data_IF_938763082651
#
_entry.id   IF_938763082651
#
_cell.length_a   1.000
_cell.length_b   1.000
_cell.length_c   1.000
_cell.angle_alpha   90.00
_cell.angle_beta   90.00
_cell.angle_gamma   90.00
#
_symmetry.space_group_name_H-M   'P 1'
#
loop_
_entity.id
_entity.type
_entity.pdbx_description
1 polymer ?
#
# COMPACT_ATOMS: atom_id res chain seq x y z
N UNK A 1 -2.93 -8.79 33.08
CA UNK A 1 -3.14 -7.10 32.11
C UNK A 1 -2.97 -7.65 30.81
N UNK A 2 -4.40 -7.46 30.38
CA UNK A 2 -4.00 -7.89 28.33
C UNK A 2 -3.15 -6.67 27.54
N UNK A 3 -1.43 -7.24 27.32
CA UNK A 3 -1.49 -6.22 26.71
C UNK A 3 -1.94 -5.59 25.11
N UNK A 4 -1.94 -4.03 25.27
CA UNK A 4 -2.40 -3.33 24.10
C UNK A 4 -2.27 -4.48 22.72
N UNK A 5 -2.68 -4.07 21.67
CA UNK A 5 -2.32 -4.42 20.58
C UNK A 5 -1.15 -3.31 19.95
N UNK A 6 -0.44 -4.14 19.65
CA UNK A 6 0.61 -3.40 19.14
C UNK A 6 0.21 -2.72 17.86
N UNK A 7 0.36 -1.44 17.63
CA UNK A 7 -0.32 -0.86 16.13
C UNK A 7 0.60 -1.51 15.22
N UNK A 8 0.32 -2.34 14.16
CA UNK A 8 1.71 -2.90 13.14
C UNK A 8 1.73 -1.57 12.46
N UNK A 9 2.73 -0.44 12.89
CA UNK A 9 2.85 0.78 11.88
C UNK A 9 3.78 -0.32 10.56
N UNK A 10 3.76 0.05 9.31
CA UNK A 10 4.14 -0.51 8.11
C UNK A 10 5.32 0.25 8.07
N UNK A 11 6.56 0.30 7.96
CA UNK A 11 7.44 1.52 7.20
C UNK A 11 8.08 0.82 6.27
N UNK A 12 7.99 2.57 5.44
CA UNK A 12 8.58 2.03 4.10
C UNK A 12 10.31 1.99 4.07
N UNK A 13 10.75 1.53 3.24
CA UNK A 13 12.76 1.28 3.42
C UNK A 13 13.37 2.22 2.95
N UNK A 14 13.80 3.06 4.37
CA UNK A 14 14.89 4.11 4.26
C UNK A 14 16.23 4.02 3.68
N UNK A 15 16.31 2.28 3.82
CA UNK A 15 17.95 1.75 3.11
C UNK A 15 17.74 0.42 3.19
N UNK A 16 18.48 -0.40 2.13
CA UNK A 16 18.45 -1.98 1.82
C UNK A 16 18.96 -2.26 3.18
N UNK A 17 18.43 -3.71 3.19
CA UNK A 17 19.28 -4.56 3.64
C UNK A 17 20.52 -4.79 2.80
N UNK A 18 21.68 -5.47 3.56
CA UNK A 18 23.13 -5.90 3.19
C UNK A 18 23.17 -6.28 1.81
N UNK A 19 23.86 -5.90 0.77
CA UNK A 19 23.89 -6.32 -0.68
C UNK A 19 23.75 -7.45 -1.15
N UNK A 20 23.56 -8.51 -0.46
CA UNK A 20 24.10 -9.96 -0.39
C UNK A 20 21.76 -10.12 -1.23
N UNK A 21 21.08 -9.63 -0.40
CA UNK A 21 19.78 -9.63 -0.64
C UNK A 21 19.47 -9.24 -1.80
N UNK A 22 19.96 -8.29 -2.90
CA UNK A 22 19.67 -7.38 -3.89
C UNK A 22 19.26 -8.23 -5.38
N UNK A 23 19.48 -9.67 -5.09
CA UNK A 23 19.14 -10.59 -6.45
C UNK A 23 17.49 -10.97 -5.98
N UNK A 24 17.25 -10.59 -5.26
CA UNK A 24 15.75 -11.36 -5.17
C UNK A 24 14.19 -10.63 -5.30
N UNK A 25 14.77 -9.10 -5.06
CA UNK A 25 13.77 -8.07 -5.01
C UNK A 25 13.22 -7.21 -6.45
N UNK A 26 13.51 -8.09 -7.33
CA UNK A 26 13.21 -7.36 -8.95
C UNK A 26 12.04 -8.46 -9.33
N UNK A 27 11.52 -9.39 -8.34
CA UNK A 27 10.37 -9.89 -9.69
C UNK A 27 8.93 -9.33 -9.37
N UNK A 28 8.45 -8.71 -10.24
CA UNK A 28 7.12 -8.08 -10.50
C UNK A 28 6.12 -8.65 -9.76
N UNK A 29 5.53 -7.92 -9.32
CA UNK A 29 4.32 -8.21 -8.36
C UNK A 29 3.29 -8.84 -9.22
N UNK A 30 3.02 -10.18 -9.03
CA UNK A 30 2.82 -10.99 -9.85
C UNK A 30 1.02 -10.98 -10.03
N UNK A 31 0.54 -10.27 -11.12
CA UNK A 31 -0.44 -10.72 -11.23
C UNK A 31 -0.66 -12.12 -11.88
N UNK A 32 -0.97 -13.19 -11.52
CA UNK A 32 -1.10 -14.17 -12.03
C UNK A 32 -1.78 -14.50 -13.07
N UNK A 33 -1.43 -14.50 -14.78
CA UNK A 33 -1.84 -15.20 -15.27
C UNK A 33 -2.25 -16.43 -15.07
N UNK A 34 -3.43 -16.85 -15.37
CA UNK A 34 -3.92 -18.63 -15.45
C UNK A 34 -2.60 -19.77 -15.05
N UNK A 35 -2.46 -19.92 -13.95
CA UNK A 35 -1.86 -20.76 -13.81
C UNK A 35 -2.34 -21.51 -12.06
N UNK A 36 -2.85 -22.57 -12.94
CA UNK A 36 -3.25 -23.79 -11.82
C UNK A 36 -2.26 -23.98 -11.12
N UNK A 37 -2.10 -23.83 -9.79
CA UNK A 37 -1.65 -24.18 -8.50
C UNK A 37 -1.77 -23.45 -7.55
N UNK A 38 -2.69 -23.84 -6.67
CA UNK A 38 -2.88 -23.52 -5.01
C UNK A 38 -1.99 -23.32 -4.61
N UNK A 39 -1.60 -22.14 -4.32
CA UNK A 39 -0.61 -21.60 -3.30
C UNK A 39 -1.48 -20.62 -2.54
N UNK A 40 -2.54 -21.21 -1.84
CA UNK A 40 -3.05 -20.11 -0.75
C UNK A 40 -2.54 -19.53 -0.16
N UNK A 41 -2.37 -18.28 -0.34
CA UNK A 41 -2.01 -17.19 0.69
C UNK A 41 -2.90 -17.21 1.44
N UNK A 42 -1.91 -17.69 3.30
CA UNK A 42 -2.69 -18.49 4.05
C UNK A 42 -2.96 -16.67 4.98
N UNK A 43 -3.87 -16.07 4.53
CA UNK A 43 -4.72 -14.40 5.15
C UNK A 43 -4.43 -15.39 6.38
N UNK A 44 -4.06 -15.00 7.60
CA UNK A 44 -4.04 -14.94 8.54
C UNK A 44 -5.71 -15.16 9.55
N UNK A 45 -5.77 -15.97 9.77
CA UNK A 45 -7.80 -15.59 10.31
C UNK A 45 -8.12 -14.20 11.19
N UNK A 46 -9.35 -13.65 10.28
CA UNK A 46 -9.38 -12.31 11.47
C UNK A 46 -9.86 -12.85 12.41
N UNK A 47 -9.87 -12.18 14.06
CA UNK A 47 -10.16 -12.78 14.95
C UNK A 47 -11.67 -12.12 14.87
N UNK A 48 -12.53 -13.27 15.31
CA UNK A 48 -13.93 -13.03 15.22
C UNK A 48 -14.79 -14.59 14.69
N UNK A 49 -16.59 -14.19 14.96
CA UNK A 49 -16.94 -15.40 14.46
C UNK A 49 -17.37 -15.11 12.93
N UNK A 50 -17.33 -16.02 12.23
CA UNK A 50 -18.07 -15.89 10.77
C UNK A 50 -19.40 -14.96 10.49
N UNK A 51 -19.38 -14.29 9.39
CA UNK A 51 -20.12 -12.90 9.04
C UNK A 51 -21.56 -14.37 8.92
N UNK A 52 -22.91 -13.85 10.04
CA UNK A 52 -24.06 -14.94 9.25
C UNK A 52 -24.74 -14.39 8.48
N UNK A 53 -25.50 -15.48 7.37
CA UNK A 53 -25.78 -15.17 6.61
C UNK A 53 -27.34 -14.56 6.37
N UNK A 54 -27.30 -14.00 7.87
CA UNK A 54 -28.79 -12.71 7.63
C UNK A 54 -27.85 -11.03 7.53
N UNK A 55 -26.91 -10.94 8.18
CA UNK A 55 -26.14 -10.05 7.80
C UNK A 55 -25.60 -9.95 6.60
N UNK A 56 -25.11 -11.12 5.53
CA UNK A 56 -24.39 -10.73 4.44
C UNK A 56 -26.11 -10.88 3.62
N UNK A 57 -27.23 -10.64 3.75
CA UNK A 57 -27.97 -10.28 3.23
C UNK A 57 -28.33 -9.03 3.23
N UNK A 58 -28.23 -8.53 4.56
CA UNK A 58 -28.60 -6.77 4.99
C UNK A 58 -26.89 -6.48 3.88
N UNK A 59 -25.87 -6.51 3.99
CA UNK A 59 -24.83 -6.24 3.23
C UNK A 59 -24.81 -6.21 2.04
N UNK A 60 -25.46 -7.18 1.58
CA UNK A 60 -25.54 -6.92 0.12
C UNK A 60 -26.73 -6.23 -0.53
N UNK A 61 -27.96 -5.74 -0.05
CA UNK A 61 -28.96 -5.00 -0.15
C UNK A 61 -28.55 -3.28 0.20
N UNK A 62 -27.49 -3.46 1.44
CA UNK A 62 -27.12 -1.52 1.43
C UNK A 62 -25.81 -1.73 0.44
N UNK A 63 -25.13 -2.69 0.08
CA UNK A 63 -24.19 -2.27 -0.85
C UNK A 63 -24.75 -1.65 -2.56
N UNK A 64 -26.04 -2.30 -2.72
CA UNK A 64 -26.76 -2.04 -3.82
C UNK A 64 -27.32 -0.45 -3.77
N UNK A 65 -27.65 -0.21 -2.33
CA UNK A 65 -28.21 1.31 -2.97
C UNK A 65 -27.50 2.26 -2.31
N UNK A 66 -26.39 2.07 -1.78
CA UNK A 66 -25.25 2.70 -0.94
C UNK A 66 -24.45 3.18 -2.17
N UNK A 67 -24.07 4.78 -2.40
CA UNK A 67 -23.61 5.41 -3.23
C UNK A 67 -21.85 5.44 -2.73
N UNK A 68 -20.48 4.71 -3.57
CA UNK A 68 -19.28 4.43 -3.44
C UNK A 68 -18.32 5.74 -3.64
N UNK A 69 -18.97 6.96 -4.07
CA UNK A 69 -18.54 8.15 -4.67
C UNK A 69 -17.02 8.05 -4.25
N UNK A 70 -16.22 8.88 -3.23
CA UNK A 70 -15.17 8.48 -2.88
C UNK A 70 -14.22 7.42 -3.18
N UNK A 71 -14.46 5.92 -3.00
CA UNK A 71 -14.26 4.87 -3.65
C UNK A 71 -13.91 4.92 -4.93
N UNK A 72 -14.82 5.35 -5.51
CA UNK A 72 -14.53 5.63 -7.09
C UNK A 72 -13.50 6.84 -7.55
N UNK A 73 -13.33 7.20 -6.78
CA UNK A 73 -11.93 8.41 -7.19
C UNK A 73 -10.31 8.24 -6.82
N UNK A 74 -10.66 6.51 -6.51
CA UNK A 74 -8.90 5.77 -6.69
C UNK A 74 -9.09 5.82 -8.49
N UNK A 75 -8.11 6.43 -8.57
CA UNK A 75 -7.44 5.98 -10.06
C UNK A 75 -6.12 5.28 -10.28
N UNK A 76 -5.46 5.29 -9.34
CA UNK A 76 -3.84 4.80 -9.50
C UNK A 76 -3.63 3.66 -8.69
N UNK A 77 -2.76 2.61 -9.01
CA UNK A 77 -2.51 1.31 -8.44
C UNK A 77 -1.02 1.31 -8.72
N UNK A 78 -0.12 0.92 -7.07
CA UNK A 78 0.86 1.16 -7.52
C UNK A 78 1.36 -0.17 -6.63
N UNK A 79 2.15 -1.01 -7.10
CA UNK A 79 2.96 -2.18 -6.03
C UNK A 79 4.26 -1.31 -5.65
N UNK A 80 4.44 -2.62 -4.73
CA UNK A 80 6.25 -2.25 -3.82
C UNK A 80 6.35 -3.19 -2.74
N UNK A 81 6.95 -3.27 -2.34
CA UNK A 81 7.76 -3.79 -1.16
C UNK A 81 8.31 -3.14 0.02
N UNK A 82 6.92 -3.49 1.48
CA UNK A 82 6.83 -2.83 2.59
C UNK A 82 7.77 -4.03 3.97
N UNK A 83 8.14 -3.26 5.17
CA UNK A 83 8.84 -4.01 5.60
C UNK A 83 8.16 -3.31 7.14
N UNK A 84 8.17 -4.49 8.11
CA UNK A 84 7.39 -4.57 9.35
C UNK A 84 8.07 -3.53 10.43
N UNK A 85 7.66 -2.18 10.83
CA UNK A 85 8.94 -1.30 11.39
C UNK A 85 10.20 -2.07 12.76
N UNK A 86 9.27 -2.82 13.29
CA UNK A 86 9.82 -3.73 14.21
C UNK A 86 10.21 -4.96 14.06
N UNK A 87 9.97 -5.43 12.46
CA UNK A 87 11.08 -6.62 12.10
C UNK A 87 11.09 -6.68 10.41
N UNK A 88 12.28 -6.44 10.18
CA UNK A 88 13.08 -6.10 8.72
C UNK A 88 13.40 -7.04 8.35
N UNK A 89 12.97 -8.42 8.65
CA UNK A 89 13.36 -9.70 8.08
C UNK A 89 12.15 -9.87 7.57
N UNK A 90 10.56 -9.06 7.29
CA UNK A 90 9.41 -9.63 7.37
C UNK A 90 9.09 -8.32 6.28
N UNK A 91 8.86 -9.09 4.92
CA UNK A 91 8.53 -7.88 4.09
C UNK A 91 6.93 -8.81 3.52
N UNK A 92 5.96 -7.47 2.86
CA UNK A 92 4.51 -7.86 2.42
C UNK A 92 5.06 -7.19 1.03
N UNK A 93 4.01 -7.58 -0.29
CA UNK A 93 3.80 -7.46 -1.09
C UNK A 93 2.46 -5.94 -0.97
N UNK A 94 3.20 -5.12 -1.41
CA UNK A 94 1.91 -3.83 -0.49
C UNK A 94 1.45 -2.95 -1.94
N UNK A 95 -0.22 -3.31 -1.99
CA UNK A 95 -0.71 -2.48 -3.41
C UNK A 95 -1.18 -1.51 -3.30
N UNK A 96 -0.98 -0.17 -3.50
CA UNK A 96 -1.48 1.37 -3.33
C UNK A 96 -2.55 1.74 -3.81
N UNK A 97 -3.68 1.90 -3.26
CA UNK A 97 -4.54 2.23 -4.39
C UNK A 97 -4.72 3.85 -3.94
N UNK A 98 -4.38 4.79 -5.09
CA UNK A 98 -4.62 6.29 -4.42
C UNK A 98 -5.51 6.77 -5.39
N UNK A 99 -5.95 8.02 -4.87
CA UNK A 99 -6.90 9.22 -5.22
C UNK A 99 -5.29 10.10 -5.20
N UNK A 100 -5.82 10.96 -6.48
CA UNK A 100 -5.16 12.48 -6.43
C UNK A 100 -6.10 13.54 -5.40
N UNK A 101 -5.53 14.27 -4.34
CA UNK A 101 -6.28 14.97 -4.02
C UNK A 101 -6.24 16.57 -4.60
N UNK A 102 -5.11 17.14 -4.94
CA UNK A 102 -4.69 17.67 -5.68
C UNK A 102 -3.06 17.35 -6.44
N UNK A 103 -2.50 18.32 -6.97
CA UNK A 103 -1.44 18.29 -8.00
C UNK A 103 -0.55 17.90 -6.78
N UNK A 104 -0.12 18.18 -5.08
CA UNK A 104 0.66 18.23 -4.29
C UNK A 104 0.12 17.17 -3.07
N UNK A 105 -0.94 16.57 -3.32
CA UNK A 105 -1.77 15.56 -1.81
C UNK A 105 -2.08 14.37 -3.06
N UNK A 106 -1.48 13.07 -2.41
CA UNK A 106 -2.33 11.82 -2.28
C UNK A 106 -2.58 11.18 -1.52
N UNK A 107 -3.83 9.92 -1.15
CA UNK A 107 -4.31 9.20 -0.50
C UNK A 107 -4.44 8.04 -1.18
N UNK A 108 -3.95 6.95 -0.18
CA UNK A 108 -3.82 5.75 -0.67
C UNK A 108 -4.29 4.63 0.31
N UNK A 109 -5.28 3.82 -0.24
CA UNK A 109 -5.28 2.74 0.35
C UNK A 109 -4.60 1.68 0.44
N UNK A 110 -3.86 0.61 1.00
CA UNK A 110 -2.36 0.12 1.08
C UNK A 110 -3.20 -1.76 1.79
N UNK A 111 -3.20 -2.39 0.67
CA UNK A 111 -3.49 -3.81 0.99
C UNK A 111 -2.73 -4.62 0.53
N UNK A 112 -2.45 -6.15 1.41
CA UNK A 112 -1.14 -6.99 1.56
C UNK A 112 -1.38 -8.06 -0.06
N UNK A 113 -2.22 -7.45 -0.69
CA UNK A 113 -2.52 -8.44 -2.21
C UNK A 113 -3.57 -7.96 -3.18
N UNK A 114 -3.68 -8.32 -4.01
CA UNK A 114 -4.47 -7.42 -5.41
C UNK A 114 -5.83 -7.99 -5.74
N UNK A 115 -6.08 -9.22 -4.70
CA UNK A 115 -7.10 -10.12 -5.35
C UNK A 115 -8.57 -9.35 -3.72
N UNK A 116 -9.70 -9.99 -4.35
CA UNK A 116 -10.93 -9.01 -3.21
C UNK A 116 -11.15 -9.42 -1.99
N UNK A 117 -10.09 -10.36 -1.66
CA UNK A 117 -10.24 -10.97 -0.21
C UNK A 117 -8.69 -9.84 0.40
N UNK A 118 -8.52 -9.34 -0.03
CA UNK A 118 -7.06 -8.77 0.60
C UNK A 118 -7.37 -7.74 1.31
N UNK A 119 -6.16 -7.91 2.50
CA UNK A 119 -6.62 -6.82 3.75
C UNK A 119 -6.03 -5.81 3.21
N UNK A 120 -6.78 -4.78 3.90
CA UNK A 120 -6.20 -3.37 4.21
C UNK A 120 -5.06 -3.29 5.11
N UNK A 121 -3.71 -2.77 5.02
CA UNK A 121 -3.08 -3.01 5.95
C UNK A 121 -2.09 -1.74 6.59
N UNK A 122 -2.89 -0.17 5.66
CA UNK A 122 -2.23 0.97 5.96
C UNK A 122 -3.02 1.92 5.34
N UNK A 123 -2.57 3.38 5.52
CA UNK A 123 -2.75 4.63 4.73
C UNK A 123 -1.69 5.11 4.28
N UNK A 124 -1.62 5.67 3.07
CA UNK A 124 -0.13 6.87 3.37
C UNK A 124 -1.09 7.75 2.63
N UNK A 125 -0.38 8.85 3.06
CA UNK A 125 -0.21 10.00 2.46
C UNK A 125 0.83 10.38 1.98
N UNK A 126 1.19 11.11 0.17
CA UNK A 126 2.38 11.24 0.03
C UNK A 126 1.99 12.83 -0.77
N UNK A 127 2.55 13.77 -0.43
CA UNK A 127 3.27 15.20 -0.65
C UNK A 127 4.43 15.50 -1.42
N UNK A 128 3.96 16.78 -1.99
CA UNK A 128 5.42 17.35 -2.83
C UNK A 128 6.03 17.34 -1.61
N UNK A 129 7.55 17.67 -2.26
CA UNK A 129 8.34 18.34 -1.36
C UNK A 129 8.04 19.89 -1.20
N UNK A 130 7.47 20.52 -2.09
CA UNK A 130 7.22 22.07 -1.77
C UNK A 130 6.22 21.85 -0.64
N UNK A 131 5.38 21.33 -0.42
CA UNK A 131 4.14 21.18 0.29
C UNK A 131 4.99 20.70 1.67
N UNK A 132 5.87 19.73 1.70
CA UNK A 132 6.21 19.36 3.05
C UNK A 132 7.64 20.19 3.56
N UNK A 133 8.21 21.02 3.08
CA UNK A 133 8.61 22.07 3.31
C UNK A 133 8.25 23.21 4.45
N UNK A 134 6.86 23.48 3.93
CA UNK A 134 5.97 24.44 4.54
C UNK A 134 5.23 23.53 5.87
N UNK A 135 5.46 22.60 6.29
CA UNK A 135 4.91 21.87 7.15
C UNK A 135 5.57 22.37 8.31
N UNK A 136 4.96 22.09 9.61
CA UNK A 136 4.82 22.59 11.15
C UNK A 136 6.62 21.08 10.95
N UNK A 137 7.89 21.71 11.86
CA UNK A 137 9.05 21.09 12.22
C UNK A 137 8.59 19.86 13.20
N UNK A 138 7.37 19.94 13.84
CA UNK A 138 6.73 18.83 14.86
C UNK A 138 6.27 17.65 13.64
N UNK A 139 5.85 18.20 12.99
CA UNK A 139 4.68 17.17 11.79
C UNK A 139 6.19 16.65 11.07
N UNK A 140 7.19 17.20 10.06
CA UNK A 140 8.40 16.45 9.49
C UNK A 140 8.35 15.62 9.80
N UNK A 141 9.04 14.80 11.10
CA UNK A 141 9.36 13.74 11.59
C UNK A 141 8.66 12.79 11.43
N UNK A 142 7.85 12.67 11.07
CA UNK A 142 6.34 11.59 10.86
C UNK A 142 6.48 11.23 9.16
N UNK A 143 6.68 12.03 8.47
CA UNK A 143 7.53 12.03 6.95
C UNK A 143 8.45 11.09 6.56
N UNK A 144 9.05 10.93 5.42
CA UNK A 144 10.00 10.46 4.74
C UNK A 144 10.12 10.28 3.44
N UNK A 145 11.19 10.28 2.88
CA UNK A 145 11.35 10.48 1.18
C UNK A 145 11.23 9.09 0.54
N UNK A 146 10.01 9.54 -0.86
CA UNK A 146 9.93 8.03 -1.29
C UNK A 146 10.73 7.80 -2.76
N UNK A 147 11.86 8.79 -2.70
CA UNK A 147 12.78 8.93 -3.82
C UNK A 147 13.37 7.71 -3.77
N UNK A 148 13.84 6.39 -2.87
CA UNK A 148 14.45 5.95 -3.30
C UNK A 148 13.81 4.38 -3.86
N UNK A 149 12.59 4.65 -3.45
CA UNK A 149 11.34 3.82 -3.89
C UNK A 149 11.03 3.82 -5.66
N UNK A 150 11.11 4.70 -5.55
CA UNK A 150 11.01 5.25 -6.88
C UNK A 150 12.09 5.34 -7.45
N UNK A 151 13.05 5.44 -7.43
CA UNK A 151 14.54 5.66 -8.37
C UNK A 151 14.96 4.06 -8.40
N UNK A 152 15.20 3.28 -7.72
CA UNK A 152 15.30 2.18 -7.60
C UNK A 152 14.47 1.20 -8.13
N UNK A 153 12.77 1.74 -8.56
CA UNK A 153 12.10 0.78 -9.77
C UNK A 153 11.41 -0.51 -8.80
N UNK A 154 11.76 -0.14 -7.12
CA UNK A 154 10.86 -1.37 -6.26
C UNK A 154 9.35 -0.51 -6.08
N UNK A 155 8.97 0.53 -6.49
CA UNK A 155 7.66 0.91 -6.54
C UNK A 155 7.35 1.11 -8.25
N UNK A 156 6.63 0.37 -8.81
CA UNK A 156 6.09 0.70 -9.82
C UNK A 156 4.42 0.71 -9.91
N UNK A 157 4.27 0.64 -11.20
CA UNK A 157 2.35 0.55 -11.74
C UNK A 157 2.36 -0.66 -12.74
N UNK A 158 1.41 -1.42 -12.05
CA UNK A 158 1.41 -2.61 -13.07
C UNK A 158 0.47 -2.87 -13.95
N UNK A 159 0.42 -2.98 -15.36
CA UNK A 159 0.26 -3.57 -16.27
C UNK A 159 0.31 -1.83 -16.77
N UNK A 160 1.22 -0.70 -16.69
CA UNK A 160 1.31 0.72 -17.47
C UNK A 160 2.35 0.16 -18.23
N UNK A 161 2.25 1.44 -19.26
CA UNK A 161 3.73 0.83 -20.27
C UNK A 161 4.75 1.91 -19.51
N UNK A 162 6.22 1.21 -19.01
CA UNK A 162 7.48 2.13 -18.74
C UNK A 162 7.76 3.70 -19.21
N UNK A 163 7.13 3.78 -20.31
CA UNK A 163 7.37 5.81 -20.68
C UNK A 163 6.31 6.45 -19.72
N UNK A 164 4.92 5.70 -19.55
CA UNK A 164 4.04 6.54 -18.66
C UNK A 164 4.37 6.49 -17.16
N UNK A 165 4.93 5.30 -16.36
CA UNK A 165 5.79 5.09 -15.47
C UNK A 165 6.59 5.70 -15.47
N UNK A 166 7.35 6.32 -15.93
CA UNK A 166 9.10 7.01 -15.77
C UNK A 166 8.98 8.34 -15.57
N UNK A 167 7.64 8.73 -16.35
CA UNK A 167 6.86 10.26 -16.25
C UNK A 167 6.50 10.09 -14.70
N UNK A 168 5.80 9.17 -14.44
CA UNK A 168 5.24 9.67 -12.94
C UNK A 168 6.09 9.73 -11.77
N UNK A 169 7.56 8.52 -12.23
CA UNK A 169 8.39 8.28 -11.04
C UNK A 169 9.41 9.79 -10.99
N UNK A 170 9.05 11.01 -11.59
CA UNK A 170 9.67 12.10 -11.82
C UNK A 170 9.51 13.01 -10.43
N UNK A 171 8.45 12.89 -9.90
CA UNK A 171 7.82 13.69 -8.90
C UNK A 171 8.82 13.34 -7.51
N UNK A 172 9.42 14.18 -6.81
CA UNK A 172 9.90 14.47 -5.94
C UNK A 172 9.04 14.28 -4.61
N UNK A 173 8.63 13.28 -4.03
CA UNK A 173 7.50 13.04 -3.29
C UNK A 173 8.20 12.25 -1.85
N UNK A 174 7.45 13.31 -0.73
CA UNK A 174 7.17 12.77 0.46
C UNK A 174 6.22 12.29 1.01
N UNK A 175 6.63 11.09 2.17
CA UNK A 175 5.15 10.57 2.46
C UNK A 175 5.10 10.08 3.89
N UNK A 176 3.99 9.73 4.59
CA UNK A 176 3.69 9.49 5.78
C UNK A 176 3.07 8.27 6.07
N UNK A 177 2.56 7.53 6.75
CA UNK A 177 2.14 5.97 6.53
C UNK A 177 1.47 6.04 8.09
N UNK A 178 0.11 6.18 7.98
CA UNK A 178 -0.83 5.83 9.59
C UNK A 178 -0.95 4.41 9.79
#
# INVERSE_FOLDING_TARGET
MPSSPTTRTLHACLQPPSPALNRLYALPCKTKTHQTNSMSTAHTQVPGEPTHTGTTLVETATAAIQGFGPINQIHQHLCAFHFYSHDMTRQVEAHHYCAHQNEEMRQCLIYDGPEADARLIGLEYVVSENLFLTLLDEEKPLWHSHEYEVKSGVLFMPRVPGVIERRWRTQHLVKVWA
#
